data_IF_737520224391
#
_entry.id   IF_737520224391
#
_cell.length_a   1.000
_cell.length_b   1.000
_cell.length_c   1.000
_cell.angle_alpha   90.00
_cell.angle_beta   90.00
_cell.angle_gamma   90.00
#
_symmetry.space_group_name_H-M   'P 1'
#
loop_
_entity.id
_entity.type
_entity.pdbx_description
1 polymer ?
#
# COMPACT_ATOMS: atom_id res chain seq x y z
N UNK A 1 -1.94 -0.37 -14.70
CA UNK A 1 -3.26 0.24 -14.19
C UNK A 1 -3.98 1.16 -14.51
N UNK A 2 -4.93 2.10 -15.25
CA UNK A 2 -4.83 3.16 -15.94
C UNK A 2 -6.27 3.33 -14.96
N UNK A 3 -6.63 3.86 -14.44
CA UNK A 3 -7.47 4.91 -13.99
C UNK A 3 -8.48 5.63 -15.02
N UNK A 4 -9.38 5.61 -15.51
CA UNK A 4 -10.69 6.48 -16.39
C UNK A 4 -10.79 7.78 -15.51
N UNK A 5 -9.66 8.57 -14.96
CA UNK A 5 -10.08 9.77 -14.02
C UNK A 5 -9.57 10.70 -14.34
N UNK A 6 -9.86 11.74 -14.55
CA UNK A 6 -9.40 13.35 -14.84
C UNK A 6 -7.59 13.30 -14.30
N UNK A 7 -6.96 13.58 -14.84
CA UNK A 7 -5.70 14.20 -14.41
C UNK A 7 -4.95 12.79 -13.55
N UNK A 8 -5.47 11.97 -13.85
CA UNK A 8 -4.64 10.45 -12.90
C UNK A 8 -3.03 10.84 -13.30
N UNK A 9 -2.13 10.68 -11.98
CA UNK A 9 -1.41 10.31 -12.78
C UNK A 9 -0.62 9.19 -12.59
N UNK A 10 0.31 8.35 -14.07
CA UNK A 10 0.75 7.18 -13.84
C UNK A 10 1.76 7.35 -13.31
N UNK A 11 2.41 6.05 -12.60
CA UNK A 11 3.56 5.28 -12.88
C UNK A 11 4.64 4.94 -13.71
N UNK A 12 6.00 5.30 -13.43
CA UNK A 12 6.74 4.88 -14.71
C UNK A 12 7.48 4.10 -13.91
N UNK A 13 7.81 2.73 -14.87
CA UNK A 13 9.32 1.98 -14.75
C UNK A 13 9.90 1.57 -15.76
N UNK A 14 10.88 2.25 -15.94
CA UNK A 14 11.83 1.80 -17.17
C UNK A 14 11.96 0.22 -17.35
N UNK A 15 11.08 0.02 -18.41
CA UNK A 15 11.25 -1.53 -19.03
C UNK A 15 12.47 -1.73 -19.63
N UNK A 16 13.38 -2.14 -19.47
CA UNK A 16 14.74 -2.56 -20.70
C UNK A 16 14.48 -3.74 -21.11
N UNK A 17 15.18 -4.15 -22.06
CA UNK A 17 15.26 -5.50 -22.49
C UNK A 17 16.18 -6.73 -21.41
N UNK A 18 17.33 -5.71 -20.88
CA UNK A 18 18.04 -6.83 -20.00
C UNK A 18 18.23 -5.67 -18.39
N UNK A 19 17.49 -6.19 -17.53
CA UNK A 19 17.65 -5.52 -16.33
C UNK A 19 18.84 -6.30 -15.65
N UNK A 20 19.71 -5.51 -15.18
CA UNK A 20 21.28 -6.46 -14.57
C UNK A 20 20.69 -6.59 -12.97
N UNK A 21 21.89 -7.67 -12.14
CA UNK A 21 21.57 -8.02 -10.92
C UNK A 21 21.58 -6.53 -10.05
N UNK A 22 21.98 -5.62 -10.14
CA UNK A 22 21.81 -4.44 -9.15
C UNK A 22 20.46 -3.71 -9.49
N UNK A 23 20.33 -3.68 -10.48
CA UNK A 23 18.89 -2.63 -10.65
C UNK A 23 17.74 -3.80 -10.36
N UNK A 24 17.86 -4.89 -10.68
CA UNK A 24 16.83 -5.75 -9.84
C UNK A 24 16.30 -6.11 -8.60
N UNK A 25 17.88 -6.12 -8.05
CA UNK A 25 17.71 -5.70 -6.57
C UNK A 25 17.08 -4.55 -5.82
N UNK A 26 17.84 -3.66 -6.63
CA UNK A 26 16.74 -2.23 -6.02
C UNK A 26 15.66 -2.15 -6.45
N UNK A 27 15.35 -2.52 -7.86
CA UNK A 27 13.93 -2.58 -7.87
C UNK A 27 12.93 -3.57 -6.62
N UNK A 28 13.94 -4.46 -6.13
CA UNK A 28 13.26 -5.45 -4.92
C UNK A 28 12.69 -4.79 -3.96
N UNK A 29 13.67 -3.51 -3.51
CA UNK A 29 13.32 -2.72 -2.36
C UNK A 29 12.30 -1.26 -2.82
N UNK A 30 11.75 -1.81 -3.96
CA UNK A 30 10.93 -0.05 -4.34
C UNK A 30 11.61 0.87 -4.79
N UNK A 31 13.09 0.87 -5.11
CA UNK A 31 13.42 1.89 -6.14
C UNK A 31 13.78 1.66 -7.74
N UNK A 32 14.05 2.79 -8.05
CA UNK A 32 14.36 2.65 -9.49
C UNK A 32 12.50 2.52 -10.30
N UNK A 33 11.22 2.50 -9.44
CA UNK A 33 10.18 2.67 -10.21
C UNK A 33 9.04 3.94 -9.49
N UNK A 34 8.44 4.53 -10.11
CA UNK A 34 7.22 5.67 -9.75
C UNK A 34 5.88 5.07 -10.03
N UNK A 35 5.03 4.88 -8.89
CA UNK A 35 3.73 4.41 -8.84
C UNK A 35 2.92 5.68 -8.01
N UNK A 36 1.49 5.63 -8.57
CA UNK A 36 0.38 6.39 -7.91
C UNK A 36 0.19 5.84 -6.68
N UNK A 37 -0.23 6.41 -5.36
CA UNK A 37 -0.91 6.41 -4.44
C UNK A 37 -2.02 5.16 -4.98
N UNK A 38 -2.95 5.01 -5.55
CA UNK A 38 -4.06 4.46 -6.29
C UNK A 38 -3.36 3.37 -6.73
N UNK A 39 -1.98 3.17 -7.50
CA UNK A 39 -1.90 2.27 -8.23
C UNK A 39 -1.20 1.14 -6.93
N UNK A 40 -0.69 1.29 -5.84
CA UNK A 40 -0.03 1.02 -5.11
C UNK A 40 -1.14 0.15 -3.95
N UNK A 41 -2.69 0.91 -4.00
CA UNK A 41 -3.93 0.61 -3.15
C UNK A 41 -4.63 -0.76 -4.03
N UNK A 42 -4.57 -0.04 -5.31
CA UNK A 42 -4.86 -1.48 -6.40
C UNK A 42 -4.24 -2.77 -6.30
N UNK A 43 -2.80 -2.54 -6.38
CA UNK A 43 -1.89 -3.74 -6.22
C UNK A 43 -1.97 -4.44 -5.08
N UNK A 44 -1.80 -4.05 -3.93
CA UNK A 44 -2.63 -4.55 -2.85
C UNK A 44 -3.71 -5.41 -2.53
N UNK A 45 -4.80 -4.72 -2.70
CA UNK A 45 -6.48 -5.60 -3.04
C UNK A 45 -6.26 -6.68 -4.08
N UNK A 46 -5.11 -6.79 -4.28
CA UNK A 46 -4.98 -8.12 -5.56
C UNK A 46 -5.28 -9.35 -4.28
N UNK A 47 -4.59 -8.69 -3.06
CA UNK A 47 -3.60 -9.88 -1.86
C UNK A 47 -5.34 -10.16 -0.99
N UNK A 48 -6.55 -9.23 -0.88
CA UNK A 48 -7.14 -9.23 -0.03
C UNK A 48 -8.35 -10.10 -1.24
N UNK A 49 -8.13 -10.16 -2.81
CA UNK A 49 -9.31 -10.53 -2.93
C UNK A 49 -8.49 -11.94 -3.99
N UNK A 50 -7.91 -12.52 -3.38
CA UNK A 50 -7.23 -13.85 -2.99
C UNK A 50 -6.13 -14.30 -4.64
N UNK A 51 -5.89 -13.27 -4.94
CA UNK A 51 -5.40 -13.29 -6.28
C UNK A 51 -5.73 -12.35 -7.81
N UNK A 52 -6.63 -12.45 -7.40
CA UNK A 52 -7.84 -11.38 -8.63
C UNK A 52 -7.25 -9.94 -8.09
N UNK A 53 -7.20 -9.09 -9.70
CA UNK A 53 -6.93 -7.95 -9.45
C UNK A 53 -8.75 -7.84 -10.35
N UNK A 54 -9.23 -7.08 -9.71
CA UNK A 54 -10.51 -6.02 -10.35
C UNK A 54 -10.06 -4.84 -10.61
N UNK A 55 -10.68 -4.43 -11.73
CA UNK A 55 -10.54 -2.74 -12.08
C UNK A 55 -11.53 -2.13 -11.15
N UNK A 56 -10.76 -0.82 -11.22
CA UNK A 56 -11.78 -0.06 -10.46
C UNK A 56 -12.86 0.96 -10.95
N UNK A 57 -13.68 0.86 -10.39
CA UNK A 57 -15.19 1.71 -10.78
C UNK A 57 -14.82 3.23 -9.74
N UNK A 58 -15.41 3.89 -10.40
CA UNK A 58 -16.17 5.22 -9.79
C UNK A 58 -17.48 5.16 -9.34
N UNK A 59 -18.13 4.65 -10.90
CA UNK A 59 -19.63 5.04 -10.59
C UNK A 59 -20.31 3.51 -10.52
N UNK A 60 -21.44 3.19 -9.25
CA UNK A 60 -21.81 2.20 -9.20
C UNK A 60 -22.15 1.16 -9.83
N UNK A 61 -22.74 1.76 -11.09
CA UNK A 61 -23.26 0.82 -12.33
C UNK A 61 -22.38 0.83 -13.68
N UNK A 62 -20.75 0.83 -13.18
CA UNK A 62 -20.07 0.30 -14.24
C UNK A 62 -19.50 -1.05 -13.95
N UNK A 63 -19.54 -1.54 -15.22
CA UNK A 63 -18.80 -3.08 -15.53
C UNK A 63 -17.65 -3.44 -14.79
N UNK A 64 -17.07 -3.98 -13.99
CA UNK A 64 -15.68 -4.47 -13.50
C UNK A 64 -15.02 -5.58 -14.47
N UNK A 65 -14.36 -5.79 -15.33
CA UNK A 65 -13.22 -6.50 -15.61
C UNK A 65 -12.34 -7.57 -14.32
N UNK A 66 -12.66 -8.05 -14.14
CA UNK A 66 -11.07 -9.03 -13.16
C UNK A 66 -10.45 -10.31 -13.82
N UNK A 67 -9.43 -10.63 -13.40
CA UNK A 67 -8.02 -11.29 -14.10
C UNK A 67 -7.69 -11.84 -12.34
N UNK A 68 -7.08 -13.17 -13.18
CA UNK A 68 -5.89 -13.72 -11.78
C UNK A 68 -4.84 -13.55 -12.45
N UNK A 69 -3.78 -12.85 -11.17
CA UNK A 69 -2.29 -12.22 -11.14
C UNK A 69 -1.17 -12.66 -10.58
N UNK A 70 -1.86 -13.70 -9.24
CA UNK A 70 -0.86 -14.27 -8.80
C UNK A 70 -2.02 -15.66 -8.39
N UNK A 71 -1.63 -16.73 -8.08
CA UNK A 71 -2.16 -17.54 -7.34
C UNK A 71 -2.91 -17.35 -5.89
N UNK A 72 -4.21 -18.16 -5.54
CA UNK A 72 -4.70 -17.92 -4.37
C UNK A 72 -4.18 -18.26 -3.03
N UNK A 73 -3.18 -19.15 -2.89
CA UNK A 73 -1.62 -19.84 -2.02
C UNK A 73 -1.06 -18.73 -2.20
N UNK A 74 -0.40 -18.24 -3.38
CA UNK A 74 0.89 -16.87 -2.88
C UNK A 74 0.03 -16.03 -2.72
N UNK A 75 -1.09 -15.71 -2.94
CA UNK A 75 -2.35 -14.61 -2.13
C UNK A 75 -1.90 -14.51 -0.54
N UNK A 76 -2.54 -15.42 -0.33
CA UNK A 76 -2.61 -15.87 1.74
C UNK A 76 -1.38 -15.67 2.18
N UNK A 77 0.10 -16.62 1.37
CA UNK A 77 1.06 -16.43 2.26
C UNK A 77 1.52 -14.80 1.71
N UNK A 78 0.77 -13.85 1.55
CA UNK A 78 1.63 -12.67 1.41
C UNK A 78 0.67 -11.69 2.50
N UNK A 79 -0.33 -11.93 2.38
CA UNK A 79 -1.46 -11.70 3.61
C UNK A 79 -1.04 -11.67 5.08
N UNK A 80 -0.05 -13.55 5.27
CA UNK A 80 0.30 -13.65 6.46
C UNK A 80 1.27 -13.07 6.71
N UNK A 81 2.64 -12.83 5.88
CA UNK A 81 4.05 -12.24 6.20
C UNK A 81 3.25 -10.70 6.51
N UNK A 82 2.39 -9.86 5.61
CA UNK A 82 1.37 -8.51 6.07
C UNK A 82 1.21 -8.62 7.30
N UNK A 83 0.04 -9.51 7.62
CA UNK A 83 -0.47 -9.80 9.16
C UNK A 83 0.80 -9.60 10.27
N UNK A 84 2.28 -10.03 9.82
CA UNK A 84 2.98 -10.19 10.95
C UNK A 84 3.83 -8.94 11.00
N UNK A 85 4.00 -8.25 9.82
CA UNK A 85 4.55 -6.85 10.34
C UNK A 85 3.40 -5.80 11.28
N UNK A 86 2.57 -6.01 11.00
CA UNK A 86 2.12 -5.20 11.77
C UNK A 86 1.73 -5.85 13.23
N UNK A 87 1.81 -7.46 13.78
CA UNK A 87 1.74 -8.18 14.97
C UNK A 87 3.08 -8.04 15.38
N UNK A 88 4.11 -7.76 14.92
CA UNK A 88 5.71 -8.11 15.29
C UNK A 88 6.57 -7.19 14.84
N UNK A 89 6.21 -6.51 13.75
CA UNK A 89 7.03 -5.91 13.00
C UNK A 89 7.05 -4.38 12.58
N UNK A 90 7.54 -3.88 11.93
CA UNK A 90 7.73 -2.60 11.59
C UNK A 90 6.20 -1.60 11.75
N UNK A 91 5.36 -2.20 11.60
CA UNK A 91 3.73 -1.92 11.64
C UNK A 91 3.43 -1.77 12.30
N UNK A 92 3.73 -2.28 13.65
CA UNK A 92 2.70 -2.32 15.07
C UNK A 92 1.71 -0.91 15.20
N UNK A 93 2.00 0.27 15.15
CA UNK A 93 1.01 1.33 15.51
C UNK A 93 0.17 1.22 14.39
N UNK A 94 -0.18 0.54 13.15
CA UNK A 94 -1.30 0.25 12.28
C UNK A 94 -2.44 -0.36 13.57
N UNK A 95 -1.94 -1.13 14.14
CA UNK A 95 -3.19 -1.79 14.90
C UNK A 95 -4.58 -0.86 15.25
N UNK A 96 -5.59 -1.44 14.56
CA UNK A 96 -7.01 -1.40 14.44
C UNK A 96 -7.47 -2.55 15.76
N UNK A 97 -7.99 -1.66 16.79
CA UNK A 97 -8.94 -2.81 17.82
C UNK A 97 -10.25 -3.08 17.39
N UNK A 98 -10.13 -4.53 17.90
CA UNK A 98 -11.32 -5.63 17.04
C UNK A 98 -11.38 -5.90 15.79
N UNK A 99 -10.14 -5.48 15.15
CA UNK A 99 -9.83 -6.26 13.75
C UNK A 99 -8.85 -6.71 13.13
N UNK A 100 -8.69 -7.43 12.37
CA UNK A 100 -7.49 -8.39 11.74
C UNK A 100 -6.73 -7.28 11.02
N UNK A 101 -4.82 -7.04 10.86
CA UNK A 101 -4.96 -6.27 9.90
C UNK A 101 -3.48 -6.48 9.45
N UNK A 102 -3.30 -6.47 8.24
CA UNK A 102 -2.21 -6.70 7.15
C UNK A 102 -1.41 -5.44 6.86
N UNK A 103 -0.16 -5.10 6.72
CA UNK A 103 0.34 -4.13 6.01
C UNK A 103 1.96 -4.04 5.88
N UNK A 104 2.74 -3.00 5.29
CA UNK A 104 3.68 -2.64 4.74
C UNK A 104 4.30 -1.05 5.02
N UNK A 105 5.43 -1.11 6.01
CA UNK A 105 5.73 0.62 6.03
C UNK A 105 6.54 0.72 4.65
N UNK A 106 6.70 2.00 4.49
CA UNK A 106 7.98 2.77 3.35
C UNK A 106 8.24 4.01 3.92
N UNK A 107 9.73 4.17 3.69
CA UNK A 107 10.38 5.32 3.95
C UNK A 107 11.34 5.60 3.06
N UNK A 108 11.48 6.51 2.47
CA UNK A 108 12.04 7.22 1.10
C UNK A 108 12.54 8.47 1.05
N UNK A 109 14.05 8.36 0.70
CA UNK A 109 14.27 9.67 0.85
C UNK A 109 13.82 10.96 -0.33
N UNK A 110 13.14 11.97 -0.56
CA UNK A 110 12.94 12.59 -1.57
C UNK A 110 13.64 12.92 -2.50
N UNK A 111 13.61 13.46 -3.84
CA UNK A 111 14.47 13.81 -5.05
C UNK A 111 14.21 15.32 -4.95
N UNK A 112 15.20 16.01 -4.43
CA UNK A 112 15.60 17.89 -4.67
C UNK A 112 15.68 18.03 -6.19
N UNK A 113 14.84 18.71 -6.43
CA UNK A 113 15.51 19.27 -8.13
C UNK A 113 17.08 19.51 -8.24
N UNK A 114 17.36 18.78 -9.39
CA UNK A 114 18.75 19.58 -9.56
C UNK A 114 20.01 19.23 -8.64
N UNK A 115 19.36 17.88 -7.87
CA UNK A 115 20.86 17.52 -6.56
C UNK A 115 20.03 16.30 -6.41
N UNK A 116 19.68 15.55 -6.61
CA UNK A 116 19.56 13.90 -6.05
C UNK A 116 18.52 13.81 -4.89
N UNK A 117 18.96 12.67 -4.50
CA UNK A 117 18.11 12.77 -3.20
C UNK A 117 18.62 13.69 -1.62
N UNK A 118 17.99 14.42 -1.36
CA UNK A 118 17.59 14.82 -0.15
C UNK A 118 18.13 14.35 0.85
N UNK A 119 19.03 14.62 1.83
CA UNK A 119 19.53 13.55 3.19
C UNK A 119 18.28 14.03 4.35
N UNK A 120 17.51 15.30 4.33
CA UNK A 120 16.84 15.46 5.47
C UNK A 120 15.39 15.25 5.00
N UNK A 121 14.89 14.98 4.02
CA UNK A 121 13.85 15.14 3.40
C UNK A 121 12.92 13.88 3.65
N UNK A 122 12.43 13.73 4.01
CA UNK A 122 11.70 11.86 3.63
C UNK A 122 10.04 11.83 2.96
N UNK A 123 9.52 10.38 2.58
CA UNK A 123 8.41 10.31 2.73
C UNK A 123 8.28 9.27 3.28
N UNK A 124 7.13 9.94 4.34
CA UNK A 124 6.83 8.19 5.22
C UNK A 124 5.50 7.44 4.39
N UNK A 125 5.76 6.09 4.44
CA UNK A 125 4.02 5.56 3.54
C UNK A 125 3.74 4.26 4.53
N UNK A 126 2.59 4.27 4.38
CA UNK A 126 1.53 2.58 4.87
C UNK A 126 0.61 2.65 4.21
N UNK A 127 0.98 1.11 3.21
CA UNK A 127 -0.12 0.46 3.10
C UNK A 127 -0.72 -0.34 3.74
N UNK A 128 -2.04 -0.63 3.74
CA UNK A 128 -2.58 -1.84 5.07
C UNK A 128 -3.52 -1.87 4.46
N UNK A 129 -4.09 -3.52 4.73
CA UNK A 129 -5.18 -4.19 4.24
C UNK A 129 -6.43 -4.42 6.24
N UNK A 130 -7.37 -4.43 6.10
CA UNK A 130 -8.58 -4.16 7.43
C UNK A 130 -9.34 -4.45 6.93
N UNK A 131 -10.57 -5.16 7.78
CA UNK A 131 -10.31 -6.30 7.94
C UNK A 131 -9.48 -7.53 6.92
N UNK A 132 -8.82 -8.42 7.70
CA UNK A 132 -8.41 -9.74 6.69
C UNK A 132 -9.46 -10.63 6.41
N UNK A 133 -10.80 -10.33 5.73
CA UNK A 133 -11.69 -11.65 5.14
C UNK A 133 -12.25 -10.71 3.37
N UNK A 134 -13.17 -11.55 3.77
CA UNK A 134 -13.50 -10.86 2.37
C UNK A 134 -14.68 -9.22 2.14
N UNK A 135 -14.55 -8.69 3.01
CA UNK A 135 -14.74 -7.09 2.93
C UNK A 135 -13.56 -6.15 3.16
N UNK A 136 -12.58 -6.71 3.10
CA UNK A 136 -11.66 -5.56 3.40
C UNK A 136 -11.38 -4.31 3.23
N UNK A 137 -11.28 -3.54 3.85
CA UNK A 137 -10.70 -1.98 3.31
C UNK A 137 -9.17 -2.27 2.79
N UNK A 138 -8.44 -1.55 1.92
CA UNK A 138 -7.29 -1.50 1.35
C UNK A 138 -6.76 -0.05 1.44
N UNK A 139 -6.23 0.38 2.53
CA UNK A 139 -5.82 1.92 2.24
C UNK A 139 -4.70 2.56 2.12
N UNK A 140 -4.30 3.35 1.38
CA UNK A 140 -2.52 3.66 1.58
C UNK A 140 -2.61 5.11 1.98
N UNK A 141 -1.59 5.45 3.36
CA UNK A 141 -1.44 6.67 3.58
C UNK A 141 0.21 7.40 3.26
N UNK A 142 0.12 8.60 3.39
CA UNK A 142 1.59 8.63 2.52
C UNK A 142 1.46 10.55 2.98
N UNK A 143 2.75 10.31 3.60
CA UNK A 143 2.96 11.97 4.50
C UNK A 143 4.29 12.48 4.01
N UNK A 144 4.53 13.43 3.48
CA UNK A 144 5.54 14.03 2.95
C UNK A 144 6.11 15.19 4.09
N UNK A 145 7.25 14.98 4.04
CA UNK A 145 8.28 15.79 4.99
C UNK A 145 8.05 16.14 6.17
N UNK A 146 7.41 14.95 6.92
CA UNK A 146 6.95 14.41 8.34
C UNK A 146 8.67 15.36 9.43
N UNK A 147 8.21 15.62 10.54
CA UNK A 147 9.50 15.90 11.55
C UNK A 147 10.45 14.82 11.66
N UNK A 148 11.91 15.90 11.63
CA UNK A 148 12.84 14.59 11.22
C UNK A 148 12.75 13.64 13.08
N UNK A 149 12.49 13.97 13.75
CA UNK A 149 12.00 13.15 15.09
C UNK A 149 11.54 12.24 14.83
N UNK A 150 10.05 11.86 13.68
CA UNK A 150 9.74 11.12 13.72
C UNK A 150 9.65 10.94 12.43
N UNK A 151 10.12 10.11 11.60
CA UNK A 151 10.10 10.18 10.18
C UNK A 151 9.69 8.74 9.45
N UNK A 152 9.37 8.15 10.02
CA UNK A 152 9.08 6.35 9.32
C UNK A 152 7.94 6.22 9.16
N UNK A 153 7.83 5.52 8.15
CA UNK A 153 6.13 4.87 8.04
C UNK A 153 5.24 4.51 9.27
N UNK A 154 6.25 3.57 9.89
CA UNK A 154 5.59 3.13 11.16
C UNK A 154 5.39 4.08 12.48
N UNK A 155 6.10 5.04 12.48
CA UNK A 155 6.53 5.90 13.15
C UNK A 155 4.86 7.11 13.40
N UNK A 156 5.11 7.82 11.89
CA UNK A 156 3.92 8.56 11.48
C UNK A 156 2.90 8.10 10.70
N UNK A 157 3.10 7.20 9.41
CA UNK A 157 2.36 6.78 8.51
C UNK A 157 1.04 5.85 8.82
N UNK A 158 1.58 4.46 10.08
CA UNK A 158 1.05 3.39 10.64
C UNK A 158 -0.19 4.22 11.27
N UNK A 159 0.30 5.05 12.31
CA UNK A 159 -0.53 5.28 13.19
C UNK A 159 -2.29 5.94 12.71
N UNK A 160 -1.84 6.58 11.24
CA UNK A 160 -2.67 7.63 10.75
C UNK A 160 -3.70 6.68 9.83
N UNK A 161 -2.85 5.67 9.32
CA UNK A 161 -3.96 4.12 8.36
C UNK A 161 -4.78 3.97 9.76
N UNK A 162 -3.81 3.92 10.95
CA UNK A 162 -5.48 3.10 12.14
C UNK A 162 -6.49 3.78 12.46
N UNK A 163 -6.10 5.00 12.38
CA UNK A 163 -7.27 5.95 12.71
C UNK A 163 -8.33 5.99 11.81
N UNK A 164 -7.68 5.99 10.55
CA UNK A 164 -8.68 6.15 9.22
C UNK A 164 -9.43 4.93 9.04
N UNK A 165 -8.56 3.56 8.90
CA UNK A 165 -9.16 2.38 9.08
C UNK A 165 -10.40 2.32 10.42
N UNK A 166 -10.11 2.39 11.34
CA UNK A 166 -10.83 2.36 12.48
C UNK A 166 -12.39 3.64 12.04
N UNK A 167 -11.97 4.33 11.99
CA UNK A 167 -13.31 5.39 11.61
C UNK A 167 -14.30 4.99 10.47
N UNK A 168 -13.71 4.32 9.36
CA UNK A 168 -13.96 3.78 8.07
C UNK A 168 -14.88 2.50 8.46
N UNK A 169 -14.57 1.18 9.19
CA UNK A 169 -15.05 0.26 9.90
C UNK A 169 -16.39 0.54 10.44
N UNK A 170 -16.03 1.72 10.91
CA UNK A 170 -17.17 1.95 12.13
C UNK A 170 -18.31 3.01 10.84
N UNK A 171 -17.64 3.59 10.10
CA UNK A 171 -19.37 4.17 9.61
C UNK A 171 -19.58 3.56 8.49
N UNK A 172 -19.30 2.25 7.96
CA UNK A 172 -19.75 1.04 7.19
C UNK A 172 -20.25 0.03 7.82
N UNK A 173 -20.24 0.01 9.57
CA UNK A 173 -20.69 -0.86 10.62
C UNK A 173 -20.43 -2.36 10.08
N UNK A 174 -19.04 -2.16 10.24
CA UNK A 174 -18.57 -3.10 9.98
C UNK A 174 -18.43 -3.85 11.85
N UNK A 175 -18.50 -4.77 12.46
CA UNK A 175 -18.28 -5.16 13.53
C UNK A 175 -17.09 -5.81 13.88
N UNK A 176 -16.70 -6.10 14.94
CA UNK A 176 -14.96 -6.56 15.50
C UNK A 176 -15.22 -7.90 14.86
N UNK A 177 -13.91 -8.56 14.74
CA UNK A 177 -13.55 -9.85 14.44
C UNK A 177 -13.48 -10.98 15.30
N UNK A 178 -14.30 -11.88 15.66
CA UNK A 178 -14.47 -13.24 17.17
C UNK A 178 -13.48 -13.49 17.39
#
# INVERSE_FOLDING_TARGET
ISINFPSSAFGYMAIKDKIVDKELASLGYGYGLTISPFQIASAYSVFANNGIFKDFKLLKDEDVSSRRVISESTASNILKALEMVTKDGTGKAANVNGFSQGGKTGTVHQIRSGSGYAEDMYRASFIGITPLNENSLTIFVSIDDPSLDSYSGGSVAAPAFAKIAENSLNHLGYFEDE
#
